data_IF_324846361577
#
_entry.id   IF_324846361577
#
_cell.length_a   1.000
_cell.length_b   1.000
_cell.length_c   1.000
_cell.angle_alpha   90.00
_cell.angle_beta   90.00
_cell.angle_gamma   90.00
#
_symmetry.space_group_name_H-M   'P 1'
#
loop_
_entity.id
_entity.type
_entity.pdbx_description
1 polymer ?
#
# COMPACT_ATOMS: atom_id res chain seq x y z
N UNK A 1 -1.18 -25.84 -6.59
CA UNK A 1 -2.03 -25.26 -7.75
C UNK A 1 -2.71 -24.43 -7.16
N UNK A 2 -2.85 -23.52 -7.87
CA UNK A 2 -3.66 -21.96 -7.30
C UNK A 2 -5.07 -22.55 -7.03
N UNK A 3 -5.65 -22.00 -5.98
CA UNK A 3 -6.86 -22.41 -5.67
C UNK A 3 -8.08 -22.08 -7.02
N UNK A 4 -8.22 -23.46 -7.53
CA UNK A 4 -9.55 -23.10 -8.83
C UNK A 4 -10.62 -22.73 -8.67
N UNK A 5 -10.93 -22.30 -6.95
CA UNK A 5 -12.19 -21.43 -6.59
C UNK A 5 -12.32 -20.27 -7.10
N UNK A 6 -11.13 -19.81 -7.17
CA UNK A 6 -10.97 -18.06 -7.35
C UNK A 6 -11.52 -17.59 -8.62
N UNK A 7 -12.71 -16.59 -8.47
CA UNK A 7 -13.23 -16.14 -9.66
C UNK A 7 -12.07 -14.60 -10.19
N UNK A 8 -10.97 -15.30 -10.61
CA UNK A 8 -10.24 -14.20 -11.04
C UNK A 8 -11.31 -12.77 -11.84
N UNK A 9 -12.13 -13.09 -12.89
CA UNK A 9 -12.82 -12.51 -13.95
C UNK A 9 -13.85 -11.22 -13.37
N UNK A 10 -13.85 -11.05 -11.68
CA UNK A 10 -14.61 -11.15 -10.99
C UNK A 10 -13.96 -9.52 -10.13
N UNK A 11 -12.88 -10.05 -9.94
CA UNK A 11 -11.07 -9.02 -9.05
C UNK A 11 -11.12 -8.22 -10.02
N UNK A 12 -11.17 -6.83 -9.01
CA UNK A 12 -10.75 -5.62 -9.76
C UNK A 12 -8.98 -5.82 -9.66
N UNK A 13 -8.87 -5.11 -10.45
CA UNK A 13 -6.95 -4.99 -10.97
C UNK A 13 -7.21 -3.55 -11.90
N UNK A 14 -5.72 -3.30 -11.97
CA UNK A 14 -5.61 -2.57 -13.34
C UNK A 14 -5.72 -2.79 -14.70
N UNK A 15 -5.34 -3.80 -14.82
CA UNK A 15 -5.63 -4.79 -16.11
C UNK A 15 -6.04 -5.85 -15.79
N UNK A 16 -6.30 -6.72 -16.86
CA UNK A 16 -7.15 -7.89 -16.76
C UNK A 16 -6.25 -9.07 -15.85
N UNK A 17 -7.29 -9.27 -14.75
CA UNK A 17 -6.89 -9.98 -13.70
C UNK A 17 -7.19 -11.73 -14.03
N UNK A 18 -7.49 -11.71 -15.56
CA UNK A 18 -7.92 -13.61 -15.69
C UNK A 18 -6.16 -14.02 -16.31
N UNK A 19 -5.45 -13.09 -16.20
CA UNK A 19 -3.84 -13.34 -16.77
C UNK A 19 -3.11 -13.76 -15.29
N UNK A 20 -3.58 -13.43 -14.25
CA UNK A 20 -2.86 -13.62 -13.16
C UNK A 20 -2.69 -15.32 -13.02
N UNK A 21 -3.15 -15.78 -13.22
CA UNK A 21 -3.03 -16.83 -12.87
C UNK A 21 -1.53 -17.62 -13.64
N UNK A 22 -1.60 -17.31 -14.95
CA UNK A 22 -0.59 -17.57 -15.80
C UNK A 22 0.71 -16.72 -15.52
N UNK A 23 0.40 -15.91 -14.94
CA UNK A 23 1.76 -14.80 -14.71
C UNK A 23 2.31 -15.35 -13.30
N UNK A 24 1.70 -15.76 -12.47
CA UNK A 24 2.23 -16.44 -10.82
C UNK A 24 2.52 -18.14 -11.57
N UNK A 25 2.45 -18.76 -12.48
CA UNK A 25 3.11 -19.67 -12.49
C UNK A 25 4.27 -19.73 -13.50
N UNK A 26 4.06 -18.63 -14.22
CA UNK A 26 5.51 -17.73 -15.18
C UNK A 26 6.43 -17.46 -13.76
N UNK A 27 6.26 -16.21 -12.78
CA UNK A 27 6.99 -16.41 -12.01
C UNK A 27 7.40 -17.27 -10.89
N UNK A 28 7.23 -18.27 -10.83
CA UNK A 28 7.89 -19.46 -10.31
C UNK A 28 8.55 -20.69 -11.44
N UNK A 29 8.23 -20.89 -12.50
CA UNK A 29 8.75 -22.21 -13.03
C UNK A 29 9.68 -21.64 -14.10
N UNK A 30 9.67 -20.14 -14.44
CA UNK A 30 10.33 -20.32 -15.42
C UNK A 30 12.03 -19.46 -15.18
N UNK A 31 12.97 -19.20 -16.19
CA UNK A 31 14.19 -18.30 -15.99
C UNK A 31 13.79 -16.88 -15.14
N UNK A 32 15.28 -16.97 -14.16
CA UNK A 32 14.80 -15.59 -13.51
C UNK A 32 14.65 -14.06 -13.79
N UNK A 33 14.90 -13.93 -14.89
CA UNK A 33 14.93 -12.38 -16.07
C UNK A 33 13.13 -12.73 -16.71
N UNK A 34 12.80 -13.90 -16.41
CA UNK A 34 11.07 -13.85 -17.12
C UNK A 34 10.05 -14.02 -15.88
N UNK A 35 10.79 -15.00 -14.50
CA UNK A 35 10.09 -14.79 -13.38
C UNK A 35 10.39 -13.05 -12.92
N UNK A 36 10.91 -12.55 -12.90
CA UNK A 36 11.14 -11.02 -12.62
C UNK A 36 10.34 -10.01 -13.42
N UNK A 37 10.48 -10.80 -14.78
CA UNK A 37 9.22 -9.61 -15.63
C UNK A 37 7.58 -10.05 -15.20
N UNK A 38 7.29 -11.27 -15.06
CA UNK A 38 6.19 -12.04 -14.68
C UNK A 38 5.75 -11.19 -13.03
N UNK A 39 6.59 -11.07 -12.19
CA UNK A 39 6.35 -10.31 -11.11
C UNK A 39 5.91 -8.89 -11.31
N UNK A 40 6.70 -8.19 -12.07
CA UNK A 40 6.39 -7.02 -12.23
C UNK A 40 4.94 -6.58 -13.05
N UNK A 41 4.42 -7.64 -13.76
CA UNK A 41 3.14 -7.30 -14.44
C UNK A 41 2.47 -7.57 -13.30
N UNK A 42 2.35 -8.68 -12.80
CA UNK A 42 1.73 -9.00 -11.53
C UNK A 42 1.17 -7.77 -10.82
N UNK A 43 2.56 -7.11 -10.01
CA UNK A 43 2.48 -5.72 -9.49
C UNK A 43 1.62 -4.94 -10.42
N UNK A 44 2.13 -4.63 -11.15
CA UNK A 44 1.39 -3.28 -12.16
C UNK A 44 -0.23 -3.90 -12.20
N UNK A 45 -0.61 -4.78 -11.77
CA UNK A 45 -2.06 -5.06 -11.96
C UNK A 45 -2.43 -5.38 -10.50
N UNK A 46 -1.78 -5.79 -9.65
CA UNK A 46 -2.84 -5.86 -8.33
C UNK A 46 -2.19 -4.44 -7.10
N UNK A 47 -0.95 -4.25 -7.53
CA UNK A 47 -0.08 -3.73 -6.42
C UNK A 47 0.79 -2.05 -6.78
N UNK A 48 0.50 -1.63 -7.95
CA UNK A 48 1.17 -0.58 -8.49
C UNK A 48 1.46 0.55 -7.22
N UNK A 49 2.92 0.77 -7.54
CA UNK A 49 3.64 1.28 -6.50
C UNK A 49 2.99 1.57 -4.93
N UNK A 50 2.38 0.39 -4.50
CA UNK A 50 1.71 0.01 -3.84
C UNK A 50 0.12 0.27 -3.23
N UNK A 51 -0.19 0.44 -4.48
CA UNK A 51 -1.96 0.51 -4.34
C UNK A 51 -2.75 -0.45 -4.56
N UNK A 52 -2.89 -1.31 -3.79
CA UNK A 52 -3.85 -2.65 -3.14
C UNK A 52 -4.87 -2.53 -4.34
N UNK A 53 -5.29 -3.35 -4.85
CA UNK A 53 -6.79 -3.82 -5.47
C UNK A 53 -7.20 -4.95 -5.04
N UNK A 54 -8.13 -5.53 -5.03
CA UNK A 54 -8.97 -6.60 -4.83
C UNK A 54 -8.09 -7.67 -4.94
N UNK A 55 -7.87 -7.86 -6.37
CA UNK A 55 -6.82 -9.12 -7.02
C UNK A 55 -6.06 -9.55 -6.20
N UNK A 56 -5.32 -8.82 -5.55
CA UNK A 56 -4.02 -8.58 -4.61
C UNK A 56 -3.66 -9.64 -3.71
N UNK A 57 -5.35 -9.80 -3.15
CA UNK A 57 -5.65 -11.06 -1.75
C UNK A 57 -5.30 -11.74 -2.63
N UNK A 58 -5.86 -12.51 -3.72
CA UNK A 58 -6.42 -13.58 -4.45
C UNK A 58 -4.78 -13.93 -4.65
N UNK A 59 -4.41 -13.18 -5.64
CA UNK A 59 -2.34 -13.06 -5.39
C UNK A 59 -1.51 -13.72 -4.27
N UNK A 60 -1.49 -13.07 -3.19
CA UNK A 60 -1.10 -13.42 -2.14
C UNK A 60 -1.47 -14.60 -1.44
N UNK A 61 -2.90 -15.19 -1.72
CA UNK A 61 -3.32 -16.79 -0.72
C UNK A 61 -2.90 -17.24 -1.71
N UNK A 62 -2.81 -17.12 -3.15
CA UNK A 62 -2.28 -17.97 -4.10
C UNK A 62 -0.51 -18.50 -3.59
N UNK A 63 -0.23 -17.15 -3.33
CA UNK A 63 2.02 -17.72 -3.27
C UNK A 63 1.83 -17.92 -1.80
N UNK A 64 1.02 -17.39 -0.67
CA UNK A 64 1.31 -17.92 0.47
C UNK A 64 0.78 -19.26 0.74
N UNK A 65 -0.03 -20.20 -0.38
CA UNK A 65 -0.10 -21.32 -0.52
C UNK A 65 0.71 -22.31 -0.54
N UNK A 66 2.13 -21.69 -1.96
CA UNK A 66 2.84 -22.32 -2.57
C UNK A 66 3.90 -22.07 -1.95
N UNK A 67 4.26 -21.03 -0.62
CA UNK A 67 5.08 -21.16 0.09
C UNK A 67 4.94 -22.30 1.28
N UNK A 68 3.93 -22.56 1.43
CA UNK A 68 3.48 -23.66 2.55
C UNK A 68 4.21 -25.10 2.19
N UNK A 69 3.87 -25.69 0.67
CA UNK A 69 4.64 -26.29 0.02
C UNK A 69 6.04 -26.22 -0.45
N UNK A 70 6.75 -25.28 0.12
CA UNK A 70 8.68 -25.29 0.08
C UNK A 70 8.45 -24.65 -1.09
N UNK A 71 7.50 -23.76 -2.62
CA UNK A 71 7.52 -23.47 -3.54
C UNK A 71 7.59 -21.90 -3.14
N UNK A 72 9.03 -21.24 -2.99
CA UNK A 72 9.24 -19.56 -2.81
C UNK A 72 10.39 -19.10 -3.99
N UNK A 73 10.05 -18.34 -4.97
CA UNK A 73 11.34 -17.66 -5.41
C UNK A 73 11.44 -16.57 -5.36
N UNK A 74 12.88 -15.66 -5.45
CA UNK A 74 12.95 -14.15 -5.02
C UNK A 74 11.84 -13.50 -5.21
N UNK A 75 11.69 -12.81 -7.00
CA UNK A 75 10.51 -12.76 -7.58
C UNK A 75 9.32 -12.82 -6.69
N UNK A 76 8.89 -13.89 -6.20
CA UNK A 76 7.26 -14.33 -5.29
C UNK A 76 7.29 -13.19 -3.78
N UNK A 77 8.71 -13.18 -3.27
CA UNK A 77 8.75 -12.94 -2.50
C UNK A 77 8.90 -11.27 -2.05
N UNK A 78 9.51 -10.50 -3.27
CA UNK A 78 9.81 -9.20 -3.09
C UNK A 78 8.11 -8.53 -3.52
N UNK A 79 7.17 -9.69 -4.40
CA UNK A 79 5.83 -9.30 -4.76
C UNK A 79 5.39 -8.74 -3.10
N UNK A 80 5.67 -10.14 -2.32
CA UNK A 80 4.87 -10.10 -1.01
C UNK A 80 5.14 -8.60 -0.30
N UNK A 81 6.53 -8.07 -0.60
CA UNK A 81 7.10 -6.71 0.12
C UNK A 81 6.45 -6.25 -0.14
N UNK A 82 6.23 -5.91 -1.94
CA UNK A 82 5.74 -4.87 -1.81
C UNK A 82 3.89 -4.61 -1.57
N UNK A 83 3.22 -6.01 -1.51
CA UNK A 83 1.86 -6.39 -1.24
C UNK A 83 1.91 -6.09 0.66
N UNK A 84 2.78 -6.17 1.39
CA UNK A 84 2.82 -5.97 2.59
C UNK A 84 3.08 -4.77 3.45
N UNK A 85 3.47 -4.11 2.23
CA UNK A 85 3.95 -2.25 2.48
C UNK A 85 2.55 -1.80 1.59
N UNK A 86 1.81 -2.42 0.80
CA UNK A 86 0.85 -1.65 0.44
C UNK A 86 -0.75 -1.30 1.06
N UNK A 87 -1.11 -0.50 0.45
CA UNK A 87 -2.37 -0.03 1.23
C UNK A 87 -3.54 0.19 0.13
N UNK A 88 -4.91 -0.04 0.33
CA UNK A 88 -6.13 -0.46 -0.15
C UNK A 88 -6.00 1.26 -1.08
N UNK A 89 -5.92 0.92 -2.57
CA UNK A 89 -6.39 2.08 -3.75
C UNK A 89 -7.72 2.81 -3.52
N UNK A 90 -7.73 4.06 -3.80
CA UNK A 90 -9.33 4.75 -3.66
C UNK A 90 -10.39 3.97 -4.20
N UNK A 91 -10.15 3.26 -5.51
CA UNK A 91 -10.96 2.35 -5.53
C UNK A 91 -11.29 1.75 -4.71
N UNK A 92 -11.05 1.11 -3.84
CA UNK A 92 -11.18 -0.08 -2.76
C UNK A 92 -11.98 0.59 -1.98
N UNK A 93 -11.79 1.68 -1.97
CA UNK A 93 -12.14 2.26 -0.45
C UNK A 93 -13.03 2.90 -0.71
N UNK A 94 -13.51 3.01 -1.89
CA UNK A 94 -14.82 3.37 -2.36
C UNK A 94 -15.85 2.76 -2.65
N UNK A 95 -15.29 1.02 -2.43
CA UNK A 95 -15.94 0.00 -2.69
C UNK A 95 -16.04 -0.44 -1.56
N UNK A 96 -15.45 0.26 -0.15
CA UNK A 96 -15.81 -0.43 0.89
C UNK A 96 -14.70 -1.22 1.61
N UNK A 97 -13.60 -1.86 0.83
CA UNK A 97 -13.26 -2.79 1.08
C UNK A 97 -11.50 -2.42 1.71
N UNK A 98 -11.97 -1.74 2.41
CA UNK A 98 -10.74 -1.17 3.44
C UNK A 98 -9.77 -1.85 4.17
N UNK A 99 -10.47 -3.47 4.62
CA UNK A 99 -9.84 -3.89 5.24
C UNK A 99 -8.46 -4.75 4.87
N UNK A 100 -8.27 -4.33 2.87
CA UNK A 100 -8.01 -5.43 1.98
C UNK A 100 -5.91 -5.61 2.32
N UNK A 101 -6.03 -4.43 2.54
CA UNK A 101 -4.08 -4.13 3.25
C UNK A 101 -4.63 -5.72 4.59
N UNK A 102 -4.95 -5.04 5.56
CA UNK A 102 -5.06 -6.38 6.56
C UNK A 102 -5.36 -7.54 6.64
N UNK A 103 -6.08 -7.94 5.62
CA UNK A 103 -6.23 -9.46 4.93
C UNK A 103 -4.88 -9.80 4.17
N UNK A 104 -4.48 -9.14 3.43
CA UNK A 104 -3.04 -9.71 2.48
C UNK A 104 -1.81 -9.87 3.67
N UNK A 105 -1.81 -8.98 4.56
CA UNK A 105 -0.62 -9.03 5.76
C UNK A 105 -0.89 -9.95 6.66
N UNK A 106 -2.08 -10.93 6.86
CA UNK A 106 -2.78 -11.57 7.50
C UNK A 106 -2.65 -13.31 7.03
N UNK A 107 -2.25 -12.97 5.80
CA UNK A 107 -1.87 -14.12 4.69
C UNK A 107 -0.57 -14.31 4.94
N UNK A 108 -0.04 -12.99 4.37
CA UNK A 108 1.70 -13.36 4.53
C UNK A 108 2.02 -13.72 5.96
N UNK A 109 1.86 -12.67 6.57
CA UNK A 109 1.91 -13.30 7.87
C UNK A 109 2.12 -14.81 8.43
N UNK A 110 1.02 -15.75 8.64
CA UNK A 110 0.94 -16.92 7.85
C UNK A 110 1.99 -17.78 7.79
N UNK A 111 2.73 -17.35 6.64
CA UNK A 111 3.79 -17.93 6.21
C UNK A 111 5.16 -17.66 6.35
N UNK A 112 5.52 -16.70 7.37
CA UNK A 112 6.68 -15.84 8.03
C UNK A 112 7.48 -17.07 8.31
N UNK A 113 7.19 -18.26 9.12
CA UNK A 113 7.89 -19.13 8.97
C UNK A 113 8.76 -20.22 8.50
N UNK A 114 8.03 -20.49 7.52
CA UNK A 114 8.13 -20.90 6.02
C UNK A 114 9.12 -20.47 5.65
N UNK A 115 8.97 -19.39 5.12
CA UNK A 115 9.81 -17.94 4.61
C UNK A 115 11.43 -18.04 5.62
N UNK A 116 11.11 -17.75 6.68
CA UNK A 116 12.60 -17.73 7.64
C UNK A 116 13.48 -18.82 7.59
N UNK A 117 12.71 -20.57 7.57
CA UNK A 117 12.92 -21.58 7.25
C UNK A 117 14.22 -21.72 5.61
N UNK A 118 13.09 -21.21 4.86
CA UNK A 118 13.42 -21.27 3.64
C UNK A 118 15.32 -20.25 3.25
N UNK A 119 14.79 -18.87 3.87
CA UNK A 119 15.94 -18.27 3.98
C UNK A 119 17.20 -18.42 4.90
N UNK A 120 17.19 -19.41 5.90
CA UNK A 120 17.72 -19.83 5.96
C UNK A 120 19.09 -20.96 5.38
N UNK A 121 17.68 -21.49 4.31
CA UNK A 121 18.62 -22.56 3.49
C UNK A 121 19.52 -22.19 2.16
N UNK A 122 18.80 -20.46 1.94
CA UNK A 122 19.26 -20.03 0.81
C UNK A 122 20.18 -19.45 1.20
N UNK A 123 21.49 -19.36 -0.01
CA UNK A 123 22.20 -18.60 -0.08
C UNK A 123 22.46 -17.14 -1.03
N UNK A 124 21.01 -17.04 -1.12
CA UNK A 124 20.88 -15.78 -2.04
C UNK A 124 20.29 -14.55 -1.09
N UNK A 125 20.94 -13.81 -0.96
CA UNK A 125 21.33 -12.80 -0.27
C UNK A 125 19.63 -11.67 -0.67
N UNK A 126 19.06 -11.77 -2.16
CA UNK A 126 17.77 -11.10 -2.31
C UNK A 126 17.01 -11.92 -1.44
N UNK A 127 17.22 -13.35 -1.83
CA UNK A 127 15.87 -13.95 -1.05
C UNK A 127 16.02 -13.90 0.78
N UNK A 128 16.85 -13.60 1.64
CA UNK A 128 17.35 -13.36 2.86
C UNK A 128 16.74 -11.83 2.89
N UNK A 129 16.95 -10.79 1.87
CA UNK A 129 16.49 -9.42 2.38
C UNK A 129 15.13 -9.36 2.23
N UNK A 130 14.56 -10.37 1.28
CA UNK A 130 13.17 -10.22 1.60
C UNK A 130 12.56 -10.76 2.46
N UNK A 131 13.09 -11.68 2.87
CA UNK A 131 12.65 -12.22 4.72
C UNK A 131 12.78 -11.04 5.63
N UNK A 132 13.84 -10.90 5.78
CA UNK A 132 14.04 -9.56 6.50
C UNK A 132 13.43 -8.46 6.35
N UNK A 133 12.51 -7.76 5.57
CA UNK A 133 11.94 -7.17 5.05
C UNK A 133 10.37 -7.45 5.20
N UNK A 134 10.14 -8.19 4.80
CA UNK A 134 8.99 -8.97 5.40
C UNK A 134 8.75 -9.07 7.25
N UNK A 135 9.44 -9.80 7.59
CA UNK A 135 9.81 -10.12 9.69
C UNK A 135 9.62 -8.53 10.02
N UNK A 136 10.42 -7.33 9.17
CA UNK A 136 10.40 -5.72 9.61
C UNK A 136 9.27 -5.52 9.66
N UNK A 137 8.48 -5.80 8.73
CA UNK A 137 6.85 -5.40 8.25
C UNK A 137 5.70 -5.99 9.28
N UNK A 138 6.08 -7.34 9.30
CA UNK A 138 4.82 -8.01 9.63
C UNK A 138 4.96 -8.93 10.81
N UNK A 139 6.47 -8.73 10.91
CA UNK A 139 7.10 -10.21 12.04
C UNK A 139 6.47 -9.34 13.75
N UNK A 140 5.29 -9.65 14.66
CA UNK A 140 5.15 -9.26 16.04
C UNK A 140 6.10 -9.76 17.39
N UNK A 141 6.75 -10.43 17.10
CA UNK A 141 7.48 -11.54 18.18
C UNK A 141 8.87 -10.38 18.11
N UNK A 142 9.49 -9.79 19.20
CA UNK A 142 10.22 -8.96 19.22
C UNK A 142 11.69 -10.32 19.10
N UNK A 143 11.19 -11.44 19.84
CA UNK A 143 12.20 -12.41 19.90
C UNK A 143 12.81 -13.35 18.14
N UNK A 144 11.54 -13.36 17.28
CA UNK A 144 11.72 -14.09 16.75
C UNK A 144 12.65 -12.89 15.34
N UNK A 145 12.09 -11.68 15.73
CA UNK A 145 13.29 -10.57 14.79
C UNK A 145 14.33 -10.49 15.35
N UNK A 146 14.83 -10.56 16.67
CA UNK A 146 16.01 -10.84 17.42
C UNK A 146 16.62 -11.93 16.51
N UNK A 147 16.11 -13.32 16.84
CA UNK A 147 16.61 -14.28 16.15
C UNK A 147 17.01 -14.13 14.60
N UNK A 148 16.48 -13.48 13.93
CA UNK A 148 16.59 -13.31 12.33
C UNK A 148 17.88 -12.21 12.49
N UNK A 149 17.81 -11.46 12.98
CA UNK A 149 19.07 -10.26 13.02
C UNK A 149 20.48 -10.58 13.69
N UNK A 150 20.36 -11.87 14.41
CA UNK A 150 21.43 -12.41 15.00
C UNK A 150 22.04 -13.52 14.16
N UNK A 151 21.13 -14.07 13.21
CA UNK A 151 21.26 -15.24 12.82
C UNK A 151 22.43 -15.06 11.27
N UNK A 152 21.81 -13.82 10.53
CA UNK A 152 22.01 -13.46 9.50
C UNK A 152 23.37 -12.75 9.69
N UNK A 153 23.58 -11.65 10.67
CA UNK A 153 24.35 -10.90 10.52
C UNK A 153 25.80 -11.43 10.66
N UNK A 154 25.76 -13.14 11.47
CA UNK A 154 26.78 -13.84 11.59
C UNK A 154 27.56 -14.25 10.35
N UNK A 155 26.71 -14.45 8.79
CA UNK A 155 26.81 -14.97 7.39
C UNK A 155 28.18 -13.22 6.78
N UNK A 156 28.72 -14.06 5.51
CA UNK A 156 29.17 -13.17 5.12
C UNK A 156 27.68 -12.67 4.46
N UNK A 157 27.78 -11.05 4.41
CA UNK A 157 26.38 -10.46 3.87
C UNK A 157 26.79 -9.45 2.77
N UNK A 158 26.26 -9.08 1.99
CA UNK A 158 26.29 -8.15 1.21
C UNK A 158 25.39 -6.28 1.75
N UNK A 159 25.85 -5.41 1.14
CA UNK A 159 25.22 -4.17 1.22
C UNK A 159 23.15 -4.76 0.92
N UNK A 160 22.55 -4.97 0.76
CA UNK A 160 21.30 -5.24 0.83
C UNK A 160 21.15 -5.76 1.50
N UNK A 161 21.50 -6.70 2.20
CA UNK A 161 20.86 -7.60 3.21
C UNK A 161 21.78 -6.84 4.79
N UNK A 162 22.75 -6.23 4.50
CA UNK A 162 22.72 -5.36 5.38
C UNK A 162 21.97 -4.17 5.58
N UNK A 163 21.24 -3.48 4.52
CA UNK A 163 20.17 -2.42 5.18
C UNK A 163 18.82 -3.15 5.49
N UNK A 164 18.56 -4.24 5.18
CA UNK A 164 17.68 -4.67 5.40
C UNK A 164 17.77 -4.77 6.99
N UNK A 165 18.85 -5.35 7.66
CA UNK A 165 19.48 -5.51 8.89
C UNK A 165 19.24 -4.56 9.86
N UNK A 166 19.75 -3.32 9.35
CA UNK A 166 19.58 -2.27 10.27
C UNK A 166 18.30 -1.67 10.45
N UNK A 167 17.90 -1.43 9.43
CA UNK A 167 16.44 -1.55 9.13
C UNK A 167 15.38 -2.55 10.13
N UNK A 168 15.78 -3.74 10.15
CA UNK A 168 14.81 -4.52 11.22
C UNK A 168 15.59 -4.37 12.66
N UNK A 169 16.73 -3.95 12.80
CA UNK A 169 17.57 -3.90 13.87
C UNK A 169 16.77 -2.00 14.55
N UNK A 170 16.42 -1.36 13.67
CA UNK A 170 15.71 -0.05 14.40
C UNK A 170 14.34 -0.52 15.23
N UNK A 171 13.70 -1.64 14.69
CA UNK A 171 12.14 -1.90 14.30
C UNK A 171 12.35 -3.21 15.66
N UNK A 172 13.34 -3.42 16.34
CA UNK A 172 13.37 -4.73 17.37
C UNK A 172 11.78 -4.82 18.04
N UNK A 173 11.35 -3.82 18.55
CA UNK A 173 10.73 -3.43 19.64
C UNK A 173 9.34 -2.57 18.97
N UNK A 174 9.19 -2.64 18.03
CA UNK A 174 8.56 -2.00 17.21
C UNK A 174 6.54 -3.26 17.29
N UNK A 175 5.93 -2.58 17.71
CA UNK A 175 4.55 -3.74 17.67
C UNK A 175 4.10 -3.76 16.14
N UNK A 176 5.02 -4.28 15.12
CA UNK A 176 4.21 -3.89 13.88
C UNK A 176 2.88 -4.51 13.63
N UNK A 177 2.05 -3.78 13.08
CA UNK A 177 1.49 -3.61 11.95
C UNK A 177 0.74 -2.36 11.44
N UNK A 178 0.76 -1.33 11.65
CA UNK A 178 1.37 0.33 11.04
C UNK A 178 2.12 0.52 10.37
N UNK A 179 2.22 0.93 9.07
CA UNK A 179 3.11 2.29 8.63
C UNK A 179 3.27 3.28 9.70
N UNK A 180 4.04 4.00 9.52
CA UNK A 180 4.39 5.34 10.44
C UNK A 180 2.91 5.69 10.28
N UNK A 181 1.49 6.15 10.94
CA UNK A 181 0.49 6.47 10.92
C UNK A 181 0.43 7.41 10.30
N UNK A 182 -0.72 7.64 9.06
CA UNK A 182 -1.25 8.99 8.60
C UNK A 182 -0.52 9.67 9.79
N UNK A 183 0.21 10.72 9.16
CA UNK A 183 0.22 11.68 10.42
C UNK A 183 -0.07 11.96 11.82
N UNK A 184 0.43 10.20 12.05
CA UNK A 184 0.62 10.41 14.23
C UNK A 184 0.13 11.04 14.85
N UNK A 185 -1.18 11.45 15.24
CA UNK A 185 -1.00 12.01 16.74
C UNK A 185 -0.77 13.78 16.91
N UNK A 186 -0.08 14.38 15.34
CA UNK A 186 0.32 15.71 15.49
C UNK A 186 -0.11 16.73 14.57
N UNK A 187 -0.69 16.31 13.67
CA UNK A 187 -1.61 16.65 12.59
C UNK A 187 -2.90 16.26 12.07
N UNK A 188 -4.01 16.87 12.28
CA UNK A 188 -4.88 16.05 11.69
C UNK A 188 -5.09 16.33 10.46
N UNK A 189 -5.60 15.18 9.12
CA UNK A 189 -6.21 15.67 8.08
C UNK A 189 -6.35 16.68 7.74
N UNK A 190 -7.69 17.86 8.61
CA UNK A 190 -7.89 18.95 8.05
C UNK A 190 -6.66 20.08 7.84
N UNK A 191 -5.91 20.04 8.70
CA UNK A 191 -4.84 20.85 9.06
C UNK A 191 -3.88 20.73 8.15
N UNK A 192 -4.06 19.49 7.54
CA UNK A 192 -2.90 19.32 6.32
C UNK A 192 -3.44 19.18 5.10
N UNK A 193 -5.16 19.41 4.84
CA UNK A 193 -5.53 19.82 3.77
C UNK A 193 -5.85 21.43 3.59
N UNK A 194 -6.52 21.67 4.82
CA UNK A 194 -6.15 23.60 5.20
C UNK A 194 -4.57 23.90 4.89
N UNK A 195 -3.67 22.90 4.90
CA UNK A 195 -2.43 24.40 4.85
C UNK A 195 -1.77 24.35 6.39
N UNK A 196 -2.77 24.08 7.42
CA UNK A 196 -2.01 24.67 8.71
C UNK A 196 -1.42 23.51 9.41
N UNK A 197 -0.71 22.62 8.40
CA UNK A 197 0.77 21.98 9.04
C UNK A 197 2.09 22.16 8.39
N UNK A 198 3.38 21.82 8.78
CA UNK A 198 4.53 21.77 8.39
C UNK A 198 4.56 20.99 7.02
N UNK A 199 3.78 20.05 7.08
CA UNK A 199 3.41 19.27 5.78
C UNK A 199 2.86 20.58 4.59
N UNK A 200 3.63 20.43 3.05
CA UNK A 200 3.20 20.78 1.50
C UNK A 200 2.69 19.58 1.10
N UNK A 201 1.63 19.83 0.47
CA UNK A 201 0.83 19.03 -0.70
C UNK A 201 2.47 19.54 -1.71
N UNK A 202 2.28 18.17 -2.84
CA UNK A 202 3.06 17.81 -3.62
C UNK A 202 2.79 17.69 -4.59
N UNK A 203 1.87 17.04 -5.03
CA UNK A 203 1.36 16.42 -5.86
C UNK A 203 -0.01 15.25 -5.73
N UNK A 204 -1.08 15.46 -6.06
CA UNK A 204 -1.54 14.17 -6.97
C UNK A 204 -1.81 13.42 -8.01
N UNK A 205 -1.56 12.37 -7.84
CA UNK A 205 -1.03 10.92 -8.34
C UNK A 205 -2.00 10.09 -8.82
N UNK A 206 -3.53 9.81 -7.72
CA UNK A 206 -4.53 9.46 -8.47
C UNK A 206 -6.10 10.14 -8.40
N UNK A 207 -6.53 10.02 -9.37
CA UNK A 207 -8.22 10.39 -9.11
C UNK A 207 -8.80 9.75 -9.45
N UNK A 208 -10.10 9.14 -8.39
CA UNK A 208 -11.17 7.64 -8.76
C UNK A 208 -12.43 7.93 -8.36
N UNK A 209 -12.97 8.14 -9.92
CA UNK A 209 -14.25 8.09 -9.54
C UNK A 209 -15.37 7.57 -9.32
N UNK A 210 -14.88 5.79 -9.33
CA UNK A 210 -14.99 5.27 -8.30
C UNK A 210 -16.59 3.98 -9.21
N UNK A 211 -17.09 3.31 -8.89
CA UNK A 211 -18.84 2.45 -9.39
C UNK A 211 -19.68 3.40 -9.02
N UNK A 212 -19.54 3.81 -7.86
CA UNK A 212 -20.53 4.64 -6.76
C UNK A 212 -20.84 6.29 -6.98
N UNK A 213 -21.66 6.18 -7.99
CA UNK A 213 -22.10 7.93 -8.47
C UNK A 213 -22.10 8.80 -7.48
N UNK A 214 -21.56 9.16 -6.43
CA UNK A 214 -21.73 9.79 -5.25
C UNK A 214 -20.14 9.88 -4.59
N UNK A 215 -19.18 9.11 -5.33
CA UNK A 215 -17.51 9.65 -4.66
C UNK A 215 -16.87 9.44 -5.33
N UNK A 216 -15.94 9.78 -4.51
CA UNK A 216 -14.42 10.57 -5.44
C UNK A 216 -13.15 10.02 -4.57
N UNK A 217 -12.40 9.08 -5.18
CA UNK A 217 -10.85 8.95 -4.52
C UNK A 217 -10.16 9.93 -4.55
N UNK A 218 -9.24 10.47 -3.97
CA UNK A 218 -7.92 11.26 -3.66
C UNK A 218 -6.84 11.02 -3.55
N UNK A 219 -5.91 10.16 -4.51
CA UNK A 219 -4.29 10.04 -3.85
C UNK A 219 -3.09 11.19 -3.79
N UNK A 220 -2.77 11.91 -3.01
CA UNK A 220 -2.39 12.94 -2.70
C UNK A 220 -0.56 12.49 -1.84
N UNK A 221 0.38 13.10 -2.25
CA UNK A 221 1.86 13.75 -1.65
C UNK A 221 2.13 14.86 -1.07
N UNK A 222 2.10 14.36 0.13
CA UNK A 222 2.89 15.80 1.15
C UNK A 222 4.32 15.53 1.15
N UNK A 223 4.74 16.83 1.36
CA UNK A 223 6.26 16.74 2.03
C UNK A 223 7.01 17.46 3.08
N UNK A 224 7.85 17.19 3.57
CA UNK A 224 8.30 18.09 4.77
C UNK A 224 9.41 17.56 4.92
N UNK A 225 10.46 18.68 4.28
CA UNK A 225 11.91 18.70 4.26
C UNK A 225 12.36 17.54 2.87
N UNK A 226 12.79 16.18 3.51
CA UNK A 226 13.09 15.48 3.14
C UNK A 226 12.36 14.21 3.34
N UNK A 227 11.55 14.49 3.99
CA UNK A 227 10.18 13.05 4.41
C UNK A 227 9.33 13.67 3.02
N UNK A 228 8.33 12.49 2.51
CA UNK A 228 7.18 12.37 1.76
C UNK A 228 6.63 11.47 2.56
N UNK A 229 5.00 11.24 2.42
CA UNK A 229 3.83 10.83 2.96
C UNK A 229 3.33 10.94 1.80
N UNK A 230 1.86 9.71 1.41
CA UNK A 230 0.74 9.85 0.98
C UNK A 230 -0.17 9.90 1.88
N UNK A 231 -1.38 9.93 1.36
CA UNK A 231 -2.70 10.47 1.56
C UNK A 231 -3.61 9.92 0.80
N UNK A 232 -4.76 9.22 1.20
CA UNK A 232 -5.83 8.78 0.33
C UNK A 232 -7.28 9.47 1.10
N UNK A 233 -7.90 10.14 0.41
CA UNK A 233 -9.31 10.23 0.87
C UNK A 233 -10.34 10.31 -0.59
N UNK A 234 -11.59 9.74 0.61
CA UNK A 234 -12.98 9.30 -0.19
C UNK A 234 -13.85 10.99 0.35
N UNK A 235 -13.76 11.70 -1.15
CA UNK A 235 -15.18 12.45 -0.94
C UNK A 235 -16.21 11.54 -0.76
N UNK A 236 -16.93 11.92 -0.34
CA UNK A 236 -18.73 11.27 -0.02
C UNK A 236 -19.66 12.29 -0.48
N UNK A 237 -20.80 12.08 -0.61
CA UNK A 237 -21.92 12.51 -1.31
C UNK A 237 -21.55 14.02 -2.16
N UNK A 238 -21.03 13.58 -3.32
CA UNK A 238 -20.13 14.42 -4.46
C UNK A 238 -21.24 14.99 -4.72
N UNK A 239 -21.31 16.67 -5.32
CA UNK A 239 -22.72 17.29 -6.05
C UNK A 239 -21.94 17.52 -7.44
N UNK A 240 -20.65 17.91 -7.63
CA UNK A 240 -19.96 18.30 -8.62
C UNK A 240 -18.82 17.34 -8.78
N UNK A 241 -18.07 17.39 -9.96
CA UNK A 241 -16.94 17.17 -9.96
C UNK A 241 -16.12 17.66 -11.59
N UNK A 242 -15.30 18.61 -11.36
CA UNK A 242 -14.81 19.03 -12.34
C UNK A 242 -12.80 18.18 -12.83
N UNK A 243 -12.68 17.96 -13.92
CA UNK A 243 -12.21 17.53 -14.22
C UNK A 243 -11.59 18.61 -15.36
N UNK A 244 -10.29 18.91 -15.56
CA UNK A 244 -9.50 19.52 -16.61
C UNK A 244 -8.42 19.16 -16.74
N UNK A 245 -7.77 18.99 -18.01
CA UNK A 245 -6.19 18.99 -18.36
C UNK A 245 -5.87 17.47 -18.14
N UNK A 246 -4.32 17.31 -18.17
CA UNK A 246 -3.83 16.22 -18.27
C UNK A 246 -3.15 15.95 -16.42
N UNK A 247 -3.37 15.05 -16.09
CA UNK A 247 -2.56 14.79 -14.40
C UNK A 247 -0.86 14.32 -15.09
N UNK A 248 -0.08 15.09 -14.82
CA UNK A 248 1.50 14.81 -15.09
C UNK A 248 1.96 14.95 -13.65
N UNK A 249 3.10 14.23 -13.52
CA UNK A 249 3.34 14.18 -12.09
C UNK A 249 4.42 15.47 -11.93
N UNK A 250 3.92 16.56 -11.23
CA UNK A 250 5.02 17.67 -11.00
C UNK A 250 4.09 18.38 -9.92
N UNK A 251 4.96 19.45 -9.30
CA UNK A 251 4.39 19.90 -8.09
C UNK A 251 3.06 20.84 -8.50
N UNK A 252 2.22 20.73 -7.58
CA UNK A 252 0.85 21.38 -7.52
C UNK A 252 0.61 21.81 -6.51
N UNK A 253 -0.85 23.03 -6.19
CA UNK A 253 -1.24 23.39 -5.15
C UNK A 253 -2.71 22.72 -4.83
N UNK A 254 -2.76 22.78 -3.85
CA UNK A 254 -4.07 22.03 -2.89
C UNK A 254 -4.70 23.39 -2.53
N UNK A 255 -6.08 23.59 -2.77
CA UNK A 255 -6.79 24.31 -1.88
C UNK A 255 -7.93 23.23 -1.28
N UNK A 256 -8.51 23.48 0.14
CA UNK A 256 -9.59 23.15 0.57
C UNK A 256 -10.07 23.78 1.64
N UNK A 257 -11.52 24.45 1.17
CA UNK A 257 -12.57 25.14 1.47
C UNK A 257 -13.61 25.15 1.86
N UNK A 258 -14.65 25.27 2.54
CA UNK A 258 -15.98 24.83 2.94
C UNK A 258 -16.28 24.54 4.41
N UNK A 259 -17.60 24.49 4.46
CA UNK A 259 -18.14 23.95 6.23
C UNK A 259 -18.84 23.05 6.13
N UNK A 260 -18.84 22.28 7.16
CA UNK A 260 -19.32 20.87 7.39
C UNK A 260 -20.49 20.49 6.25
N UNK A 261 -20.69 19.23 5.67
CA UNK A 261 -21.80 19.42 4.50
C UNK A 261 -21.54 19.95 3.47
N UNK A 262 -21.12 20.96 3.08
CA UNK A 262 -20.41 21.77 2.19
C UNK A 262 -19.15 21.53 2.02
N UNK A 263 -18.17 20.97 1.81
CA UNK A 263 -16.33 20.70 1.19
C UNK A 263 -16.26 21.47 -0.21
N UNK A 264 -15.46 21.95 -0.46
CA UNK A 264 -15.07 21.77 -1.90
C UNK A 264 -13.16 22.06 -1.22
N UNK A 265 -12.55 20.85 -2.60
CA UNK A 265 -11.57 20.62 -3.08
C UNK A 265 -10.85 21.08 -4.23
N UNK A 266 -9.97 22.09 -4.54
CA UNK A 266 -9.31 22.08 -5.85
C UNK A 266 -8.08 21.98 -5.57
N UNK A 267 -7.29 21.11 -6.79
CA UNK A 267 -6.01 21.07 -7.44
C UNK A 267 -5.61 21.50 -8.43
N UNK A 268 -4.67 22.23 -7.99
CA UNK A 268 -3.79 22.55 -9.66
C UNK A 268 -2.66 22.00 -9.74
N UNK A 269 -2.64 21.03 -10.98
CA UNK A 269 -0.96 20.80 -11.20
C UNK A 269 -0.76 20.88 -12.77
N UNK A 270 -0.03 22.17 -12.60
CA UNK A 270 0.16 22.17 -14.60
C UNK A 270 -0.91 22.82 -15.23
N UNK A 271 -1.42 21.97 -16.39
CA UNK A 271 -2.27 22.17 -17.23
C UNK A 271 -3.94 21.49 -16.06
N UNK A 272 -3.16 20.53 -15.03
CA UNK A 272 -4.52 19.92 -14.32
C UNK A 272 -5.40 20.65 -13.48
N UNK A 273 -6.43 20.67 -13.67
CA UNK A 273 -7.60 21.32 -12.91
C UNK A 273 -8.64 20.50 -12.40
N UNK A 274 -8.76 19.94 -11.05
CA UNK A 274 -9.92 19.30 -10.22
C UNK A 274 -10.35 20.13 -9.30
N UNK A 275 -12.05 20.30 -9.45
CA UNK A 275 -12.83 20.87 -8.18
C UNK A 275 -13.81 19.72 -7.76
N UNK A 276 -13.76 19.36 -6.51
CA UNK A 276 -14.61 18.43 -6.12
C UNK A 276 -15.41 18.98 -4.94
N UNK A 277 -16.48 18.70 -5.19
CA UNK A 277 -17.50 19.33 -4.16
C UNK A 277 -18.77 18.30 -3.65
N UNK A 278 -18.14 18.24 -2.33
CA UNK A 278 -18.59 16.51 -1.18
C UNK A 278 -19.18 17.51 -0.30
N UNK A 279 -19.74 16.55 0.53
CA UNK A 279 -20.66 16.57 1.58
C UNK A 279 -19.66 16.26 3.14
N UNK A 280 -18.95 15.17 2.79
CA UNK A 280 -17.99 14.97 3.58
C UNK A 280 -16.65 14.26 2.49
N UNK A 281 -15.38 14.45 3.68
CA UNK A 281 -13.84 14.03 3.25
C UNK A 281 -13.52 12.94 4.14
N UNK A 282 -13.39 11.86 3.83
CA UNK A 282 -12.83 10.69 4.64
C UNK A 282 -12.08 10.02 4.38
N UNK A 283 -11.15 9.68 5.69
CA UNK A 283 -9.74 9.09 5.43
C UNK A 283 -9.82 8.06 5.90
N UNK A 284 -9.38 7.04 5.21
CA UNK A 284 -9.20 5.31 5.89
C UNK A 284 -7.63 5.53 6.15
N UNK A 285 -8.14 5.19 7.44
CA UNK A 285 -6.77 3.95 8.06
C UNK A 285 -6.64 3.19 7.77
N UNK A 286 -5.61 2.20 6.46
CA UNK A 286 -5.82 1.07 6.24
C UNK A 286 -5.51 0.28 7.33
N UNK A 287 -4.85 0.44 8.69
CA UNK A 287 -4.23 -0.72 9.24
C UNK A 287 -5.35 -0.72 10.63
N UNK A 288 -6.36 0.36 10.47
CA UNK A 288 -7.06 0.43 11.79
C UNK A 288 -8.06 -0.46 11.19
N UNK A 289 -8.95 -0.91 11.64
CA UNK A 289 -10.52 -1.87 12.09
C UNK A 289 -11.56 -1.07 12.05
N UNK A 290 -11.46 0.31 12.40
CA UNK A 290 -12.07 1.82 12.67
C UNK A 290 -12.09 2.50 11.79
N UNK A 291 -12.86 2.48 11.01
CA UNK A 291 -13.09 3.75 9.72
C UNK A 291 -12.60 4.83 11.23
N UNK A 292 -11.62 5.87 10.85
CA UNK A 292 -12.12 7.06 11.79
C UNK A 292 -12.57 7.87 10.35
N UNK A 293 -13.90 7.69 10.80
CA UNK A 293 -15.07 8.66 10.19
C UNK A 293 -15.22 10.13 10.57
N UNK A 294 -13.77 10.95 10.44
CA UNK A 294 -13.60 12.37 11.10
C UNK A 294 -14.61 13.13 9.90
N UNK A 295 -16.35 12.58 10.97
CA UNK A 295 -17.60 13.70 10.48
C UNK A 295 -16.78 14.56 10.91
N UNK A 296 -15.92 15.89 10.26
CA UNK A 296 -15.61 17.46 10.03
C UNK A 296 -16.97 18.23 11.31
N UNK A 297 -17.10 18.91 12.07
CA UNK A 297 -17.47 19.80 12.85
C UNK A 297 -16.72 20.92 12.64
N UNK A 298 -16.29 21.72 11.73
CA UNK A 298 -15.75 22.89 11.84
C UNK A 298 -16.19 23.73 12.82
N UNK A 299 -15.48 24.14 13.82
CA UNK A 299 -15.46 24.90 15.01
C UNK A 299 -14.33 26.10 14.21
N UNK A 300 -14.84 26.78 13.80
CA UNK A 300 -13.71 27.91 13.42
C UNK A 300 -13.69 28.85 15.17
N UNK A 301 -11.97 28.66 15.69
CA UNK A 301 -11.63 29.81 16.23
C UNK A 301 -11.37 30.76 15.68
N UNK A 302 -11.93 31.65 15.84
CA UNK A 302 -11.82 32.93 15.40
C UNK A 302 -10.69 33.49 16.27
#
# INVERSE_FOLDING_TARGET
MPNRDTEWEKLRSVGDSTTLPALIHQMLDDSEEAAYRASQEIERNVCPGRELYEAAEAVTLTLASLIRSGVCSVAALDLLVEIAYGEPSSVEQIEGNDGLALRCAALIKNVLPTVYELARLSDDERFRQGAVDLATRLETSEEARRNLLSEFRRDDHGVLLDRALDDLEKHLSSQTLVPDPLLGNSVSVAELLQGGSEWKFWRAFGVDLGGRTDRVGLSMQFRRGVEETAIRIVCEKVNKVRIQGLLILGDGHLRMCGEPGQYRIEIEQGDFQLEVQCAAVVVVDPWELATVKECWTGESHD
#
